data_IF_895147780037
#
_entry.id   IF_895147780037
#
_cell.length_a   1.000
_cell.length_b   1.000
_cell.length_c   1.000
_cell.angle_alpha   90.00
_cell.angle_beta   90.00
_cell.angle_gamma   90.00
#
_symmetry.space_group_name_H-M   'P 1'
#
loop_
_entity.id
_entity.type
_entity.pdbx_description
1 polymer ?
#
# COMPACT_ATOMS: atom_id res chain seq x y z
N UNK A 1 18.68 6.72 -9.67
CA UNK A 1 17.97 7.77 -10.05
C UNK A 1 16.45 7.33 -9.45
N UNK A 2 15.55 8.17 -8.25
CA UNK A 2 14.32 7.20 -7.93
C UNK A 2 13.72 6.92 -9.25
N UNK A 3 12.72 6.07 -9.43
CA UNK A 3 11.35 6.10 -10.37
C UNK A 3 10.33 6.87 -9.79
N UNK A 4 9.33 6.79 -10.25
CA UNK A 4 7.98 7.16 -9.66
C UNK A 4 7.64 6.05 -8.98
N UNK A 5 7.76 5.06 -8.95
CA UNK A 5 7.50 3.48 -8.48
C UNK A 5 8.18 3.66 -7.01
N UNK A 6 9.29 4.11 -7.29
CA UNK A 6 10.30 4.09 -5.94
C UNK A 6 10.09 5.02 -4.78
N UNK A 7 9.71 6.09 -5.53
CA UNK A 7 9.32 7.27 -4.75
C UNK A 7 8.00 7.00 -4.21
N UNK A 8 6.81 6.46 -4.72
CA UNK A 8 5.67 5.72 -3.87
C UNK A 8 5.86 4.73 -2.78
N UNK A 9 6.73 3.75 -2.63
CA UNK A 9 6.84 3.37 -1.91
C UNK A 9 7.65 3.55 -0.85
N UNK A 10 9.04 4.58 -1.00
CA UNK A 10 9.01 5.28 -0.11
C UNK A 10 7.77 5.90 0.68
N UNK A 11 7.69 6.89 0.67
CA UNK A 11 6.70 7.41 1.02
C UNK A 11 5.92 7.07 1.72
N UNK A 12 4.85 5.80 1.26
CA UNK A 12 4.16 4.36 1.89
C UNK A 12 4.94 4.43 3.17
N UNK A 13 5.91 3.84 2.60
CA UNK A 13 6.62 2.95 3.47
C UNK A 13 7.03 3.87 5.29
N UNK A 14 7.48 5.27 4.44
CA UNK A 14 7.99 6.10 6.03
C UNK A 14 6.69 6.33 6.69
N UNK A 15 5.46 6.49 5.86
CA UNK A 15 4.50 7.05 6.61
C UNK A 15 3.61 6.11 6.86
N UNK A 16 4.36 4.62 7.02
CA UNK A 16 3.09 3.57 7.97
C UNK A 16 4.59 3.30 8.81
N UNK A 17 5.86 3.88 9.14
CA UNK A 17 6.31 3.46 10.13
C UNK A 17 7.17 2.73 9.82
N UNK A 18 7.37 1.68 8.68
CA UNK A 18 8.11 0.84 8.46
C UNK A 18 9.86 1.28 8.15
N UNK A 19 10.54 0.27 8.26
CA UNK A 19 12.37 0.18 8.03
C UNK A 19 12.33 -0.45 6.68
N UNK A 20 13.05 -0.43 6.15
CA UNK A 20 13.46 -1.17 4.84
C UNK A 20 13.53 -2.58 5.55
N UNK A 21 14.14 -2.95 6.61
CA UNK A 21 14.41 -4.50 7.10
C UNK A 21 12.65 -5.11 7.41
N UNK A 22 11.83 -3.82 7.11
CA UNK A 22 10.41 -3.93 8.20
C UNK A 22 9.36 -4.63 7.00
N UNK A 23 9.63 -3.71 6.04
CA UNK A 23 9.35 -3.67 4.49
C UNK A 23 9.22 -5.16 3.35
N UNK A 24 10.39 -5.38 3.45
CA UNK A 24 11.34 -6.60 2.85
C UNK A 24 11.01 -7.96 3.51
N UNK A 25 10.66 -8.13 5.10
CA UNK A 25 9.63 -9.10 5.96
C UNK A 25 8.77 -9.31 5.62
N UNK A 26 8.05 -8.35 5.35
CA UNK A 26 6.12 -8.32 4.98
C UNK A 26 5.99 -8.73 4.16
N UNK A 27 6.86 -7.94 2.58
CA UNK A 27 6.83 -8.63 1.20
C UNK A 27 7.42 -9.90 0.43
N UNK A 28 8.73 -10.55 2.10
CA UNK A 28 9.11 -12.43 1.14
C UNK A 28 10.47 -11.52 0.61
N UNK A 29 10.70 -9.96 0.63
CA UNK A 29 11.77 -9.66 0.19
C UNK A 29 12.93 -9.14 0.84
N UNK A 30 14.19 -8.94 -0.23
CA UNK A 30 15.41 -9.03 0.74
C UNK A 30 15.46 -7.22 0.72
N UNK A 31 15.84 -7.20 1.91
CA UNK A 31 16.40 -5.21 2.35
C UNK A 31 16.92 -4.80 0.91
N UNK A 32 18.12 -5.53 -0.07
CA UNK A 32 18.61 -4.78 -0.94
C UNK A 32 17.62 -4.79 -1.84
N UNK A 33 16.75 -5.31 -2.44
CA UNK A 33 15.87 -5.09 -3.44
C UNK A 33 15.12 -4.26 -3.15
N UNK A 34 14.20 -4.32 -1.88
CA UNK A 34 13.55 -2.81 -1.58
C UNK A 34 14.15 -1.59 -1.59
N UNK A 35 15.88 -1.58 -0.95
CA UNK A 35 16.90 -0.18 -1.06
C UNK A 35 16.93 0.01 -2.74
N UNK A 36 16.69 -1.19 -3.72
CA UNK A 36 16.84 -0.69 -4.98
C UNK A 36 15.89 -0.20 -5.77
N UNK A 37 14.56 -0.56 -5.25
CA UNK A 37 13.16 -0.47 -5.56
C UNK A 37 12.86 1.08 -5.23
N UNK A 38 13.65 1.81 -4.03
CA UNK A 38 13.05 3.26 -3.67
C UNK A 38 14.72 3.98 -4.37
N UNK A 39 15.99 3.59 -4.37
CA UNK A 39 16.44 4.52 -5.04
C UNK A 39 17.03 4.23 -6.17
N UNK A 40 17.44 3.33 -7.28
CA UNK A 40 17.66 3.09 -8.19
C UNK A 40 16.56 2.14 -9.35
N UNK A 41 16.88 2.34 -10.66
CA UNK A 41 16.22 1.96 -11.34
C UNK A 41 16.01 0.34 -12.03
N UNK A 42 15.87 -0.60 -10.72
CA UNK A 42 16.00 -2.07 -11.18
C UNK A 42 15.07 -2.43 -12.52
N UNK A 43 15.13 -3.99 -12.94
CA UNK A 43 14.31 -4.38 -13.54
C UNK A 43 12.85 -4.56 -13.07
N UNK A 44 11.68 -3.98 -13.94
CA UNK A 44 10.40 -3.79 -13.14
C UNK A 44 10.40 -5.17 -12.82
N UNK A 45 9.74 -5.05 -11.06
CA UNK A 45 9.02 -5.98 -10.62
C UNK A 45 7.72 -6.77 -11.27
N UNK A 46 7.75 -8.24 -11.10
CA UNK A 46 6.89 -8.66 -11.43
C UNK A 46 5.39 -8.48 -10.54
N UNK A 47 4.49 -8.55 -11.45
CA UNK A 47 2.60 -8.14 -10.95
C UNK A 47 2.47 -8.96 -9.55
N UNK A 48 3.14 -10.36 -9.43
CA UNK A 48 2.73 -10.71 -7.81
C UNK A 48 3.90 -9.75 -6.54
N UNK A 49 4.95 -9.44 -7.14
CA UNK A 49 5.56 -7.99 -6.13
C UNK A 49 4.66 -7.22 -5.69
N UNK A 50 4.58 -6.35 -6.95
CA UNK A 50 3.92 -5.36 -7.22
C UNK A 50 2.64 -5.41 -6.06
N UNK A 51 1.86 -6.61 -6.54
CA UNK A 51 0.43 -6.65 -5.26
C UNK A 51 0.73 -7.26 -4.00
N UNK A 52 1.84 -7.44 -3.54
CA UNK A 52 2.38 -7.78 -2.46
C UNK A 52 2.76 -6.62 -1.93
N UNK A 53 3.62 -5.84 -2.12
CA UNK A 53 4.47 -4.22 -1.42
C UNK A 53 2.82 -3.73 -1.69
N UNK A 54 2.04 -3.12 -2.55
CA UNK A 54 0.79 -2.94 -2.30
C UNK A 54 -0.18 -3.42 -1.20
N UNK A 55 -0.37 -4.51 -1.15
CA UNK A 55 -1.18 -5.18 -0.09
C UNK A 55 -0.66 -3.99 1.39
N UNK A 56 0.77 -4.47 1.54
CA UNK A 56 1.50 -4.01 2.53
C UNK A 56 1.29 -2.88 3.28
N UNK A 57 1.60 -1.88 2.09
CA UNK A 57 1.67 -0.52 1.77
C UNK A 57 0.18 -0.15 2.33
N UNK A 58 -0.97 -0.76 1.65
CA UNK A 58 -2.72 -0.33 1.86
C UNK A 58 -3.25 0.51 0.91
N UNK A 59 -2.11 0.37 0.09
CA UNK A 59 -3.02 0.73 -1.53
C UNK A 59 -2.92 -0.18 -2.96
N UNK A 60 -3.71 -0.09 -4.06
CA UNK A 60 -3.70 -0.47 -4.84
C UNK A 60 -2.50 -0.78 -5.65
N UNK A 61 -2.33 -2.31 -6.48
CA UNK A 61 -1.21 -1.84 -7.52
C UNK A 61 -1.45 -1.43 -8.31
N UNK A 62 -2.62 -0.66 -8.66
CA UNK A 62 -2.52 -0.02 -10.27
C UNK A 62 -2.27 1.38 -9.75
N UNK A 63 -2.39 1.94 -8.58
CA UNK A 63 -1.35 3.24 -7.81
C UNK A 63 0.26 3.08 -8.21
N UNK A 64 -0.06 1.92 -7.23
CA UNK A 64 1.91 1.76 -7.42
C UNK A 64 2.67 1.84 -8.84
N UNK A 65 1.57 1.22 -10.10
CA UNK A 65 2.49 1.17 -11.20
C UNK A 65 2.01 2.45 -12.25
N UNK A 66 1.15 3.30 -11.54
CA UNK A 66 0.23 4.38 -12.80
C UNK A 66 1.91 5.45 -12.47
N UNK A 67 1.96 5.65 -13.72
CA UNK A 67 2.93 7.35 -13.72
C UNK A 67 2.67 7.99 -14.23
N UNK A 68 1.17 8.48 -13.74
CA UNK A 68 0.22 9.36 -14.10
C UNK A 68 -0.31 10.08 -12.61
N UNK A 69 -0.40 10.99 -12.82
CA UNK A 69 -0.67 11.37 -11.33
C UNK A 69 -2.38 11.58 -11.24
N UNK A 70 -2.97 10.86 -11.75
CA UNK A 70 -4.73 11.25 -12.00
C UNK A 70 -5.08 10.47 -10.75
N UNK A 71 -4.34 9.73 -9.55
CA UNK A 71 -5.36 9.14 -8.76
C UNK A 71 -4.03 8.95 -7.64
N UNK A 72 -4.93 10.23 -6.40
CA UNK A 72 -4.33 10.36 -5.67
C UNK A 72 -4.01 9.34 -4.42
N UNK A 73 -3.41 9.54 -3.24
CA UNK A 73 -3.00 8.30 -2.19
C UNK A 73 -4.00 8.21 -1.61
N UNK A 74 -4.80 8.63 -1.35
CA UNK A 74 -6.21 8.86 -0.36
C UNK A 74 -6.61 7.63 -1.30
N UNK A 75 -7.07 7.58 -2.38
CA UNK A 75 -8.13 7.42 -3.61
C UNK A 75 -7.68 6.05 -3.55
N UNK A 76 -6.36 5.68 -3.07
CA UNK A 76 -5.82 4.67 -3.71
C UNK A 76 -6.26 3.94 -2.36
N UNK A 77 -5.56 4.42 -0.92
CA UNK A 77 -6.08 3.94 -0.30
C UNK A 77 -7.56 3.13 0.35
N UNK A 78 -8.42 4.69 0.16
CA UNK A 78 -10.09 3.72 -0.11
C UNK A 78 -10.15 2.83 -0.91
N UNK A 79 -9.46 2.74 -1.99
CA UNK A 79 -10.19 1.46 -2.67
C UNK A 79 -9.61 0.11 -2.15
N UNK A 80 -8.57 0.21 -1.81
CA UNK A 80 -7.73 -0.86 -1.19
C UNK A 80 -8.50 -1.49 -0.09
N UNK A 81 -8.95 -0.20 0.46
CA UNK A 81 -9.31 -1.26 2.23
C UNK A 81 -10.84 -1.40 1.95
N UNK A 82 -11.75 -0.51 0.84
CA UNK A 82 -12.72 -1.17 0.38
C UNK A 82 -12.88 -2.90 -0.29
N UNK A 83 -11.76 -3.09 -0.97
CA UNK A 83 -11.82 -4.48 -1.53
C UNK A 83 -11.48 -5.41 -0.69
N UNK A 84 -10.51 -4.89 0.58
CA UNK A 84 -10.18 -5.75 1.81
C UNK A 84 -11.52 -5.74 2.83
N UNK A 85 -12.33 -4.63 2.90
CA UNK A 85 -13.58 -4.82 3.71
C UNK A 85 -14.40 -6.30 3.03
N UNK A 86 -14.84 -6.09 1.43
CA UNK A 86 -15.91 -6.99 0.92
C UNK A 86 -15.68 -8.18 1.38
N UNK A 87 -13.99 -8.76 1.26
CA UNK A 87 -13.82 -10.07 1.47
C UNK A 87 -14.03 -10.68 3.28
N UNK A 88 -14.29 -9.38 4.31
CA UNK A 88 -14.44 -9.54 5.58
C UNK A 88 -15.81 -10.55 5.34
N UNK A 89 -15.74 -11.33 6.88
CA UNK A 89 -17.10 -11.64 7.40
C UNK A 89 -18.01 -10.69 7.77
N UNK A 90 -19.49 -11.60 8.21
CA UNK A 90 -20.85 -10.32 8.25
C UNK A 90 -20.48 -10.02 9.74
N UNK A 91 -19.47 -10.81 10.27
CA UNK A 91 -19.53 -10.18 12.28
C UNK A 91 -18.31 -9.24 12.02
N UNK A 92 -17.15 -9.15 11.12
CA UNK A 92 -15.77 -8.36 11.43
C UNK A 92 -17.01 -7.12 10.77
N UNK A 93 -17.42 -6.64 9.50
CA UNK A 93 -18.23 -5.94 8.89
C UNK A 93 -18.76 -4.68 9.29
N UNK A 94 -19.39 -5.82 10.49
CA UNK A 94 -20.81 -5.14 11.44
C UNK A 94 -19.77 -4.42 12.39
N UNK A 95 -18.85 -4.67 12.93
CA UNK A 95 -17.77 -4.23 14.10
C UNK A 95 -17.64 -2.74 13.20
N UNK A 96 -16.79 -3.01 12.21
CA UNK A 96 -16.14 -1.86 10.94
C UNK A 96 -16.94 -1.00 11.29
N UNK A 97 -18.64 -1.30 10.97
CA UNK A 97 -19.43 0.09 10.60
C UNK A 97 -20.29 0.39 11.58
N UNK A 98 -19.74 0.03 13.14
CA UNK A 98 -20.25 0.54 14.51
C UNK A 98 -18.97 1.38 14.58
N UNK A 99 -18.11 0.40 14.47
CA UNK A 99 -16.66 1.87 14.74
C UNK A 99 -16.88 3.56 13.92
N UNK A 100 -17.37 3.20 13.03
CA UNK A 100 -17.01 4.39 11.65
C UNK A 100 -18.81 4.78 12.64
N UNK A 101 -19.36 4.44 12.64
CA UNK A 101 -20.64 4.88 12.99
C UNK A 101 -20.13 6.25 14.36
N UNK A 102 -19.25 5.53 15.74
CA UNK A 102 -19.23 6.24 16.54
C UNK A 102 -17.68 7.52 16.50
N UNK A 103 -17.39 7.18 15.03
CA UNK A 103 -16.63 7.86 14.97
C UNK A 103 -17.08 9.16 14.22
N UNK A 104 -18.18 8.86 13.17
CA UNK A 104 -19.14 9.99 12.52
C UNK A 104 -20.10 10.84 13.33
N UNK A 105 -20.18 9.91 14.56
CA UNK A 105 -21.52 10.95 15.10
C UNK A 105 -20.69 12.39 15.82
N UNK A 106 -19.98 13.16 15.62
CA UNK A 106 -19.24 14.37 16.25
C UNK A 106 -20.06 15.05 15.12
N UNK A 107 -20.69 15.20 14.08
CA UNK A 107 -21.29 15.90 13.33
C UNK A 107 -22.74 17.08 13.59
#
# INVERSE_FOLDING_TARGET
VATPLGDKIRDLRKSKGYTLDKLAELTESSKSYIWELENKNPPRPSADKVAKIAAVLGVTADYLMDTTETVGVEDATDKAFFRKYRKMDAATKDKIRRMADLLGDDE
#
